data_IF_804462124221
#
_entry.id   IF_804462124221
#
_cell.length_a   1.000
_cell.length_b   1.000
_cell.length_c   1.000
_cell.angle_alpha   90.00
_cell.angle_beta   90.00
_cell.angle_gamma   90.00
#
_symmetry.space_group_name_H-M   'P 1'
#
loop_
_entity.id
_entity.type
_entity.pdbx_description
1 polymer ?
#
# COMPACT_ATOMS: atom_id res chain seq x y z
N UNK A 1 22.00 5.81 20.26
CA UNK A 1 21.12 6.61 20.10
C UNK A 1 19.89 6.12 19.11
N UNK A 2 19.82 5.64 18.16
CA UNK A 2 18.91 4.80 16.99
C UNK A 2 18.59 3.74 17.32
N UNK A 3 19.27 2.82 18.18
CA UNK A 3 18.66 1.46 18.55
C UNK A 3 17.97 1.71 20.42
N UNK A 4 17.88 2.03 20.79
CA UNK A 4 17.58 3.24 22.38
C UNK A 4 16.06 3.43 21.65
N UNK A 5 16.01 4.22 20.98
CA UNK A 5 15.00 4.79 20.50
C UNK A 5 13.76 3.78 20.45
N UNK A 6 14.42 3.03 19.00
CA UNK A 6 13.42 2.03 18.41
C UNK A 6 13.03 0.73 19.39
N UNK A 7 14.10 0.34 20.35
CA UNK A 7 13.72 -0.79 21.55
C UNK A 7 12.66 0.06 22.95
N UNK A 8 13.02 1.41 22.56
CA UNK A 8 11.89 1.89 23.62
C UNK A 8 10.43 2.06 22.99
N UNK A 9 10.74 1.96 21.32
CA UNK A 9 9.20 2.22 20.54
C UNK A 9 8.90 0.59 20.79
N UNK A 10 9.27 -0.42 20.52
CA UNK A 10 9.04 -1.65 20.68
C UNK A 10 8.67 -1.77 21.94
N UNK A 11 9.31 -1.81 23.55
CA UNK A 11 8.79 -1.94 24.58
C UNK A 11 7.68 -1.23 25.37
N UNK A 12 7.60 0.29 25.21
CA UNK A 12 6.64 0.92 25.26
C UNK A 12 5.01 0.67 24.32
N UNK A 13 5.43 -0.04 23.14
CA UNK A 13 4.60 -0.92 22.20
C UNK A 13 3.62 -2.35 22.74
N UNK A 14 4.55 -2.78 23.59
CA UNK A 14 4.46 -3.83 24.13
C UNK A 14 3.74 -4.27 25.01
N UNK A 15 3.84 -2.98 26.15
CA UNK A 15 3.32 -2.20 27.05
C UNK A 15 1.93 -2.02 26.64
N UNK A 16 1.25 -1.28 25.68
CA UNK A 16 0.04 -0.76 25.12
C UNK A 16 -0.44 -2.27 24.84
N UNK A 17 -0.11 -2.93 23.77
CA UNK A 17 -0.48 -4.50 23.71
C UNK A 17 -1.03 -5.58 24.99
N UNK A 18 -0.08 -5.45 25.53
CA UNK A 18 -0.58 -5.78 26.99
C UNK A 18 -1.60 -5.37 27.55
N UNK A 19 -1.82 -4.61 27.35
CA UNK A 19 -3.40 -3.13 28.11
C UNK A 19 -4.38 -3.98 27.55
N UNK A 20 -4.32 -4.10 26.56
CA UNK A 20 -5.67 -4.39 25.50
C UNK A 20 -6.39 -6.08 25.66
N UNK A 21 -5.68 -7.23 26.55
CA UNK A 21 -6.05 -8.77 26.67
C UNK A 21 -6.83 -8.79 27.69
N UNK A 22 -8.02 -7.81 27.90
CA UNK A 22 -9.17 -8.46 29.01
C UNK A 22 -10.12 -9.31 29.15
N UNK A 23 -9.78 -9.87 27.82
CA UNK A 23 -10.47 -11.35 27.56
C UNK A 23 -9.36 -12.44 27.60
N UNK A 24 -10.07 -13.48 28.25
CA UNK A 24 -9.46 -15.12 28.12
C UNK A 24 -9.20 -15.22 26.72
N UNK A 25 -9.96 -15.25 25.84
CA UNK A 25 -9.59 -16.28 24.15
C UNK A 25 -8.76 -14.79 23.10
N UNK A 26 -8.93 -13.38 23.98
CA UNK A 26 -8.05 -12.60 23.07
C UNK A 26 -6.13 -12.36 24.21
N UNK A 27 -6.41 -13.26 24.91
CA UNK A 27 -4.90 -13.04 25.35
C UNK A 27 -3.93 -14.29 24.72
N UNK A 28 -4.39 -15.16 24.42
CA UNK A 28 -3.41 -16.01 23.24
C UNK A 28 -2.99 -15.06 22.01
N UNK A 29 -3.55 -14.85 21.28
CA UNK A 29 -3.30 -13.73 20.03
C UNK A 29 -2.39 -12.57 20.49
N UNK A 30 -2.42 -11.78 21.64
CA UNK A 30 -1.57 -10.66 21.95
C UNK A 30 -0.67 -11.51 22.57
N UNK A 31 -0.32 -12.80 23.28
CA UNK A 31 1.00 -13.61 23.21
C UNK A 31 1.63 -14.17 22.38
N UNK A 32 1.04 -14.08 21.21
CA UNK A 32 1.54 -14.66 20.21
C UNK A 32 2.16 -13.33 19.01
N UNK A 33 1.44 -12.23 19.21
CA UNK A 33 1.51 -11.07 18.41
C UNK A 33 2.76 -9.88 18.60
N UNK A 34 2.67 -10.13 20.25
CA UNK A 34 3.42 -9.41 20.74
C UNK A 34 4.74 -9.52 21.01
N UNK A 35 5.58 -11.22 21.14
CA UNK A 35 7.24 -11.31 20.89
C UNK A 35 7.42 -11.06 19.64
N UNK A 36 6.53 -11.48 18.71
CA UNK A 36 6.63 -11.40 17.10
C UNK A 36 6.92 -9.85 16.92
N UNK A 37 6.43 -9.02 17.02
CA UNK A 37 6.46 -7.86 16.89
C UNK A 37 7.81 -7.17 17.00
N UNK A 38 8.06 -7.78 18.75
CA UNK A 38 9.81 -7.00 19.57
C UNK A 38 10.53 -7.84 18.41
N UNK A 39 10.56 -9.10 18.16
CA UNK A 39 11.52 -9.90 17.64
C UNK A 39 12.05 -9.36 16.30
N UNK A 40 11.24 -9.12 15.23
CA UNK A 40 11.11 -9.02 14.15
C UNK A 40 11.22 -7.36 13.86
N UNK A 41 10.94 -5.97 14.75
CA UNK A 41 11.60 -5.02 14.91
C UNK A 41 12.59 -4.29 15.09
N UNK A 42 13.30 -5.63 16.08
CA UNK A 42 14.54 -5.55 17.00
C UNK A 42 15.34 -5.90 15.84
N UNK A 43 15.14 -7.15 14.97
CA UNK A 43 15.90 -7.31 13.65
C UNK A 43 16.37 -6.39 12.88
N UNK A 44 14.93 -5.88 12.14
CA UNK A 44 14.68 -4.99 11.40
C UNK A 44 15.44 -3.67 11.47
N UNK A 45 15.37 -3.02 12.96
CA UNK A 45 15.82 -2.16 13.70
C UNK A 45 17.07 -2.06 13.61
N UNK A 46 18.37 -3.14 13.81
CA UNK A 46 19.56 -3.60 14.11
C UNK A 46 20.09 -3.76 13.17
N UNK A 47 19.78 -3.62 11.95
CA UNK A 47 20.28 -3.33 10.81
C UNK A 47 19.85 -1.95 9.52
N UNK A 48 19.26 -1.22 10.44
CA UNK A 48 19.31 0.29 9.86
C UNK A 48 20.38 1.17 10.08
N UNK A 49 20.97 1.85 8.72
CA UNK A 49 22.69 2.57 8.97
C UNK A 49 22.43 3.58 8.52
N UNK A 50 20.78 3.91 9.05
CA UNK A 50 21.19 5.94 8.62
C UNK A 50 19.98 5.95 9.61
N UNK A 51 20.25 7.49 10.05
CA UNK A 51 18.93 8.22 10.63
C UNK A 51 17.38 8.28 10.05
N UNK A 52 17.74 8.42 8.74
CA UNK A 52 16.24 8.70 8.07
C UNK A 52 15.52 6.94 7.40
N UNK A 53 16.53 6.24 7.41
CA UNK A 53 15.99 4.58 7.82
C UNK A 53 15.21 4.24 9.23
N UNK A 54 15.88 5.01 10.46
CA UNK A 54 15.76 4.72 11.74
C UNK A 54 14.65 5.50 11.92
N UNK A 55 14.12 6.53 11.58
CA UNK A 55 12.96 7.64 11.29
C UNK A 55 12.21 7.02 10.75
N UNK A 56 12.47 6.04 10.11
CA UNK A 56 11.08 5.94 8.68
C UNK A 56 10.54 4.37 9.68
N UNK A 57 11.69 3.53 9.59
CA UNK A 57 10.99 2.70 10.64
C UNK A 57 10.02 2.59 12.06
N UNK A 58 10.69 3.76 12.59
CA UNK A 58 9.92 4.58 13.62
C UNK A 58 8.30 4.94 13.99
N UNK A 59 8.76 5.70 12.28
CA UNK A 59 7.66 6.47 12.24
C UNK A 59 6.42 4.95 11.48
N UNK A 60 6.62 4.10 10.99
CA UNK A 60 6.10 3.20 10.68
C UNK A 60 5.28 2.07 11.73
N UNK A 61 6.19 1.99 12.49
CA UNK A 61 5.65 1.37 13.49
C UNK A 61 4.71 1.91 14.01
N UNK A 62 5.42 2.98 14.95
CA UNK A 62 4.38 3.60 15.67
C UNK A 62 2.69 4.52 15.14
N UNK A 63 2.66 4.27 13.49
CA UNK A 63 1.66 4.00 12.92
C UNK A 63 0.76 2.86 12.60
N UNK A 64 1.35 1.52 12.77
CA UNK A 64 0.94 0.08 13.17
C UNK A 64 0.26 -0.06 14.30
N UNK A 65 1.15 0.16 15.32
CA UNK A 65 0.49 0.15 16.61
C UNK A 65 -0.53 1.34 16.90
N UNK A 66 -0.99 2.70 16.80
CA UNK A 66 -2.03 3.28 16.82
C UNK A 66 -2.96 2.32 16.25
N UNK A 67 -2.68 2.15 14.84
CA UNK A 67 -4.12 1.34 14.02
C UNK A 67 -4.91 0.44 15.01
N UNK A 68 -3.54 -0.37 15.50
CA UNK A 68 -3.91 -1.55 16.41
C UNK A 68 -4.99 -0.57 17.47
N UNK A 69 -4.45 -0.06 18.35
CA UNK A 69 -4.95 0.40 19.13
C UNK A 69 -6.05 1.10 19.19
N UNK A 70 -6.35 1.92 17.93
CA UNK A 70 -7.77 2.60 17.86
C UNK A 70 -8.86 1.25 17.49
N UNK A 71 -8.53 0.21 15.90
CA UNK A 71 -9.45 -0.91 15.89
C UNK A 71 -9.90 -1.51 16.95
N UNK A 72 -9.10 -2.36 18.28
CA UNK A 72 -9.16 -2.67 19.32
C UNK A 72 -9.73 -1.84 20.45
N UNK A 73 -9.80 -0.36 20.49
CA UNK A 73 -10.55 0.48 21.32
C UNK A 73 -12.21 0.17 20.62
N UNK A 74 -12.50 -0.15 19.04
CA UNK A 74 -13.24 0.38 18.07
C UNK A 74 -13.79 -1.75 18.74
N UNK A 75 -13.41 -2.50 18.61
CA UNK A 75 -14.19 -3.53 19.49
C UNK A 75 -13.84 -4.90 18.50
N UNK A 76 -13.16 -4.17 17.69
CA UNK A 76 -12.41 -5.01 16.55
C UNK A 76 -11.55 -6.31 16.96
N UNK A 77 -11.51 -7.32 16.41
CA UNK A 77 -10.27 -8.51 17.20
C UNK A 77 -9.59 -8.87 16.21
N UNK A 78 -8.42 -9.25 16.60
CA UNK A 78 -7.53 -9.71 15.55
C UNK A 78 -8.18 -11.57 14.71
N UNK A 79 -7.79 -11.33 13.50
CA UNK A 79 -7.81 -12.28 12.93
C UNK A 79 -7.88 -14.12 13.87
N UNK A 80 -8.65 -15.22 13.47
CA UNK A 80 -7.99 -16.15 14.46
C UNK A 80 -8.06 -17.66 12.92
N UNK A 81 -7.97 -17.26 12.15
CA UNK A 81 -7.37 -18.40 11.09
C UNK A 81 -5.95 -18.47 11.48
N UNK A 82 -5.47 -19.22 10.78
CA UNK A 82 -4.27 -20.62 10.36
C UNK A 82 -3.09 -19.34 10.25
N UNK A 83 -3.35 -17.81 9.62
CA UNK A 83 -2.27 -16.71 9.86
C UNK A 83 -1.78 -16.20 10.80
N UNK A 84 -2.78 -16.99 11.80
CA UNK A 84 -1.98 -15.91 13.24
C UNK A 84 -1.71 -17.07 14.41
N UNK A 85 -2.19 -18.49 14.72
CA UNK A 85 -1.78 -19.28 15.51
C UNK A 85 -0.67 -20.08 14.82
N UNK A 86 -0.21 -20.81 16.12
CA UNK A 86 0.92 -21.54 16.20
C UNK A 86 2.24 -21.49 14.99
N UNK A 87 1.48 -22.27 13.96
CA UNK A 87 2.46 -22.52 12.92
C UNK A 87 2.23 -20.69 11.88
N UNK A 88 1.38 -19.97 11.98
CA UNK A 88 1.21 -19.02 11.07
C UNK A 88 1.90 -17.50 12.02
N UNK A 89 2.10 -17.81 13.18
CA UNK A 89 3.12 -16.84 13.97
C UNK A 89 4.06 -16.34 12.73
N UNK A 90 4.76 -17.58 12.24
CA UNK A 90 6.32 -17.75 11.69
C UNK A 90 5.28 -17.00 10.23
N UNK A 91 4.70 -17.21 9.77
CA UNK A 91 3.91 -16.58 8.14
C UNK A 91 3.72 -15.35 8.38
N UNK A 92 3.27 -14.78 9.44
CA UNK A 92 2.78 -13.31 9.70
C UNK A 92 4.25 -12.82 10.44
N UNK A 93 4.94 -13.48 11.23
CA UNK A 93 6.57 -12.64 10.76
C UNK A 93 7.08 -12.56 9.96
N UNK A 94 6.96 -13.40 8.67
CA UNK A 94 7.44 -12.79 7.66
C UNK A 94 7.10 -11.80 6.70
N UNK A 95 5.94 -11.84 6.70
CA UNK A 95 5.13 -10.50 5.95
C UNK A 95 5.70 -9.70 6.52
N UNK A 96 5.74 -9.26 8.31
CA UNK A 96 5.91 -8.15 8.90
C UNK A 96 7.64 -7.75 8.42
N UNK A 97 7.99 -8.84 8.44
CA UNK A 97 9.65 -8.52 8.33
C UNK A 97 10.04 -8.09 6.98
N UNK A 98 9.22 -8.65 5.73
CA UNK A 98 9.33 -7.70 4.61
C UNK A 98 8.32 -6.47 4.34
N UNK A 99 7.72 -6.67 4.82
CA UNK A 99 7.23 -4.45 5.01
C UNK A 99 7.98 -3.96 5.71
N UNK A 100 8.59 -4.07 7.08
CA UNK A 100 9.56 -3.46 7.38
C UNK A 100 11.08 -3.33 6.67
N UNK A 101 11.07 -4.38 5.87
CA UNK A 101 12.18 -4.08 4.94
C UNK A 101 11.75 -2.85 3.85
N UNK A 102 10.95 -3.35 3.32
CA UNK A 102 10.39 -2.45 2.23
C UNK A 102 10.29 -0.70 2.66
N UNK A 103 9.76 -0.73 3.98
CA UNK A 103 9.81 0.63 4.67
C UNK A 103 11.27 1.42 4.54
N UNK A 104 12.03 0.20 5.12
CA UNK A 104 13.74 0.76 5.32
C UNK A 104 14.39 1.65 4.11
N UNK A 105 14.12 0.64 2.93
CA UNK A 105 14.45 1.63 1.36
C UNK A 105 13.24 2.19 0.70
N UNK A 106 12.08 2.64 1.24
CA UNK A 106 11.31 3.23 0.53
C UNK A 106 11.83 4.85 0.64
N UNK A 107 12.06 5.10 -0.58
CA UNK A 107 12.11 6.62 -0.95
C UNK A 107 11.34 7.51 -0.88
N UNK A 108 9.90 7.40 -1.42
CA UNK A 108 8.62 8.23 -1.41
C UNK A 108 8.00 7.87 0.12
N UNK A 109 8.39 8.67 1.19
CA UNK A 109 8.13 8.92 2.53
C UNK A 109 6.73 8.56 2.35
N UNK A 110 5.74 8.85 1.48
CA UNK A 110 4.24 8.88 1.59
C UNK A 110 3.77 7.24 1.66
N UNK A 111 4.69 6.94 1.18
CA UNK A 111 4.49 5.54 1.08
C UNK A 111 4.52 4.21 1.97
N UNK A 112 4.82 4.94 2.97
CA UNK A 112 5.19 4.32 4.58
C UNK A 112 3.55 4.17 5.14
N UNK A 113 2.63 5.11 5.08
CA UNK A 113 1.35 4.90 5.83
C UNK A 113 0.70 3.81 4.77
N UNK A 114 1.26 3.46 3.80
CA UNK A 114 0.10 2.09 3.29
C UNK A 114 0.95 0.73 3.34
N UNK A 115 2.03 1.00 3.50
CA UNK A 115 3.04 -0.26 3.98
C UNK A 115 2.48 -0.58 5.25
N UNK A 116 2.43 0.43 5.89
CA UNK A 116 1.77 0.16 7.61
C UNK A 116 0.32 -0.70 7.75
N UNK A 117 -0.73 0.02 6.89
CA UNK A 117 -2.05 -0.29 6.48
C UNK A 117 -2.34 -1.93 6.25
N UNK A 118 -1.52 -2.20 5.11
CA UNK A 118 -1.46 -3.21 4.92
C UNK A 118 -1.02 -4.20 6.04
N UNK A 119 -0.10 -4.12 6.52
CA UNK A 119 0.33 -4.96 7.78
C UNK A 119 -0.87 -4.77 8.54
N UNK A 120 -1.43 -3.86 9.20
CA UNK A 120 -2.74 -3.96 10.27
C UNK A 120 -3.70 -4.24 9.51
N UNK A 121 -4.09 -4.21 8.54
CA UNK A 121 -5.33 -4.77 7.48
C UNK A 121 -5.10 -6.22 7.60
N UNK A 122 -4.30 -7.22 7.15
CA UNK A 122 -4.10 -8.30 7.42
C UNK A 122 -3.82 -8.53 8.90
N UNK A 123 -4.16 -8.26 9.66
CA UNK A 123 -4.18 -8.69 11.24
C UNK A 123 -5.52 -8.94 11.78
N UNK A 124 -6.02 -8.30 11.22
CA UNK A 124 -7.71 -7.88 11.29
C UNK A 124 -8.71 -8.52 10.95
N UNK A 125 -8.10 -8.82 9.08
CA UNK A 125 -9.31 -8.99 7.97
C UNK A 125 -8.63 -10.26 7.58
N UNK A 126 -9.63 -11.50 7.24
CA UNK A 126 -9.03 -12.37 7.03
C UNK A 126 -9.46 -12.29 4.97
N UNK A 127 -9.04 -11.58 4.44
CA UNK A 127 -8.97 -11.52 2.79
C UNK A 127 -8.41 -11.93 2.05
N UNK A 128 -7.33 -11.70 2.93
CA UNK A 128 -5.75 -12.39 2.61
C UNK A 128 -5.21 -13.85 3.12
N UNK A 129 -4.68 -14.78 2.12
CA UNK A 129 -4.10 -15.63 2.50
C UNK A 129 -2.65 -15.35 2.73
N UNK A 130 -1.59 -16.43 3.38
CA UNK A 130 -0.19 -15.86 3.28
C UNK A 130 0.51 -15.67 2.09
N UNK A 131 -0.31 -16.12 1.19
CA UNK A 131 1.02 -16.43 -0.45
C UNK A 131 0.49 -14.92 -0.89
N UNK A 132 -0.80 -14.85 -0.77
CA UNK A 132 -1.35 -13.28 -1.27
C UNK A 132 -0.61 -12.03 -0.36
N UNK A 133 -0.77 -11.98 0.36
CA UNK A 133 -0.13 -10.81 1.72
C UNK A 133 1.54 -10.91 1.13
N UNK A 134 2.35 -11.88 1.10
CA UNK A 134 3.73 -11.70 0.32
C UNK A 134 3.19 -11.42 -0.97
N UNK A 135 2.49 -11.72 -1.50
CA UNK A 135 2.50 -11.02 -3.09
C UNK A 135 2.11 -9.57 -3.19
N UNK A 136 1.27 -9.41 -2.52
CA UNK A 136 0.77 -7.95 -2.42
C UNK A 136 1.97 -7.15 -1.69
N UNK A 137 2.78 -7.45 -0.64
CA UNK A 137 3.94 -6.71 0.13
C UNK A 137 5.01 -6.71 -0.92
N UNK A 138 5.50 -7.69 -2.17
CA UNK A 138 6.36 -7.17 -3.09
C UNK A 138 5.86 -6.17 -3.87
N UNK A 139 4.54 -6.30 -4.42
CA UNK A 139 3.69 -5.76 -5.70
C UNK A 139 3.87 -4.00 -4.58
N UNK A 140 3.46 -3.74 -3.41
CA UNK A 140 3.46 -2.48 -3.21
C UNK A 140 4.82 -1.63 -3.18
N UNK A 141 6.01 -3.02 -2.95
CA UNK A 141 7.62 -2.33 -2.72
C UNK A 141 7.57 -1.41 -4.47
N UNK A 142 7.04 -2.73 -5.65
CA UNK A 142 6.98 -2.12 -6.53
C UNK A 142 6.38 -0.36 -7.58
N UNK A 143 5.24 -0.68 -6.23
CA UNK A 143 4.58 0.85 -7.24
C UNK A 143 4.86 2.25 -7.35
N UNK A 144 4.68 2.85 -7.71
CA UNK A 144 5.01 4.61 -7.23
C UNK A 144 3.55 5.25 -6.21
N UNK A 145 4.19 5.84 -5.43
CA UNK A 145 3.15 6.37 -4.71
C UNK A 145 1.79 6.98 -5.88
N UNK A 146 2.24 7.74 -7.16
CA UNK A 146 1.13 8.25 -8.15
C UNK A 146 0.40 6.88 -8.42
N UNK A 147 0.87 5.66 -8.52
CA UNK A 147 0.22 4.63 -8.76
C UNK A 147 -0.57 4.10 -8.03
N UNK A 148 -0.78 4.59 -6.41
CA UNK A 148 -1.50 4.40 -5.08
C UNK A 148 -2.49 5.27 -6.16
N UNK A 149 -1.90 6.73 -5.95
CA UNK A 149 -3.30 7.81 -6.07
C UNK A 149 -3.90 6.85 -7.66
N UNK A 150 -3.55 6.02 -8.58
CA UNK A 150 -4.41 6.18 -9.98
C UNK A 150 -4.85 4.89 -9.53
N UNK A 151 -4.83 4.07 -8.69
CA UNK A 151 -5.79 2.87 -7.82
C UNK A 151 -7.02 3.46 -7.27
N UNK A 152 -6.94 4.46 -6.44
CA UNK A 152 -8.39 4.81 -5.63
C UNK A 152 -8.71 5.92 -6.59
N UNK A 153 -8.14 6.62 -8.07
CA UNK A 153 -8.61 6.95 -8.58
C UNK A 153 -10.39 6.02 -9.23
N UNK A 154 -9.48 5.49 -9.44
CA UNK A 154 -10.00 4.08 -10.62
C UNK A 154 -10.88 3.38 -9.96
N UNK A 155 -10.70 3.11 -8.21
CA UNK A 155 -12.04 2.70 -7.65
C UNK A 155 -13.30 3.75 -7.66
N UNK A 156 -13.17 5.17 -7.69
CA UNK A 156 -14.01 5.73 -7.97
C UNK A 156 -15.29 6.52 -8.61
N UNK A 157 -14.46 5.85 -10.14
CA UNK A 157 -15.48 6.04 -11.32
C UNK A 157 -14.50 5.32 -12.32
N UNK A 158 -15.15 4.67 -13.50
CA UNK A 158 -14.63 3.97 -14.57
C UNK A 158 -13.94 5.58 -15.23
N UNK A 159 -12.43 5.74 -14.99
CA UNK A 159 -11.92 6.34 -16.20
C UNK A 159 -12.23 6.26 -17.49
N UNK A 160 -12.47 6.99 -18.26
CA UNK A 160 -12.77 7.13 -20.00
C UNK A 160 -11.32 7.94 -20.24
N UNK A 161 -10.63 7.03 -21.15
CA UNK A 161 -9.70 7.57 -21.65
C UNK A 161 -9.88 7.68 -23.31
N UNK A 162 -11.00 8.33 -23.55
CA UNK A 162 -11.55 8.82 -24.62
C UNK A 162 -10.08 9.35 -25.68
N UNK A 163 -9.80 8.77 -26.91
CA UNK A 163 -8.56 9.64 -27.76
C UNK A 163 -7.14 10.07 -27.01
N UNK A 164 -6.68 8.57 -26.02
CA UNK A 164 -5.38 8.82 -25.62
C UNK A 164 -5.06 8.23 -27.25
N UNK A 165 -4.47 8.29 -28.24
CA UNK A 165 -4.31 7.81 -29.46
C UNK A 165 -2.47 8.15 -29.03
N UNK A 166 -1.17 7.63 -28.50
CA UNK A 166 0.21 7.73 -28.34
C UNK A 166 0.56 7.74 -29.91
N UNK A 167 0.08 9.07 -30.59
CA UNK A 167 1.16 9.48 -31.80
C UNK A 167 2.24 10.04 -31.18
N UNK A 168 3.66 9.60 -31.08
CA UNK A 168 4.73 10.60 -30.63
C UNK A 168 5.02 11.03 -31.99
N UNK A 169 4.31 12.40 -32.18
CA UNK A 169 4.77 13.37 -33.13
C UNK A 169 6.31 13.47 -32.66
N UNK A 170 7.35 12.63 -33.85
CA UNK A 170 8.13 12.96 -34.17
C UNK A 170 8.17 14.84 -34.21
N UNK A 171 9.17 15.56 -33.68
CA UNK A 171 9.56 17.28 -33.81
C UNK A 171 9.27 17.70 -32.38
N UNK A 172 10.05 17.40 -31.55
CA UNK A 172 10.78 19.06 -31.32
C UNK A 172 12.46 18.78 -30.62
N UNK A 173 13.00 19.43 -30.86
CA UNK A 173 14.21 19.82 -30.27
C UNK A 173 14.41 19.77 -28.86
N UNK A 174 13.65 20.19 -27.81
CA UNK A 174 13.91 20.59 -26.70
C UNK A 174 13.14 19.70 -26.06
N UNK A 175 14.29 19.04 -25.34
CA UNK A 175 14.14 18.15 -24.15
C UNK A 175 12.91 18.66 -22.88
N UNK A 176 12.25 17.09 -22.75
CA UNK A 176 11.85 16.75 -21.05
C UNK A 176 10.73 15.81 -21.44
N UNK A 177 11.03 14.81 -21.18
CA UNK A 177 9.92 13.31 -20.57
C UNK A 177 8.38 14.03 -21.42
N UNK A 178 7.89 14.18 -22.59
CA UNK A 178 6.55 14.79 -22.77
C UNK A 178 5.54 14.08 -21.90
N UNK A 179 4.95 15.08 -20.68
CA UNK A 179 4.73 15.05 -19.36
C UNK A 179 3.69 14.09 -19.63
N UNK A 180 2.91 13.06 -20.19
CA UNK A 180 1.87 12.35 -20.43
C UNK A 180 2.86 10.86 -20.93
N UNK A 181 3.46 10.70 -21.15
CA UNK A 181 4.34 9.44 -21.59
C UNK A 181 4.43 8.72 -20.36
N UNK A 182 5.00 9.23 -19.11
CA UNK A 182 5.30 8.59 -18.00
C UNK A 182 4.04 8.42 -17.35
N UNK A 183 3.44 9.26 -16.71
CA UNK A 183 2.03 8.66 -16.58
C UNK A 183 1.05 7.60 -17.31
N UNK A 184 1.12 7.63 -18.75
CA UNK A 184 0.68 6.39 -19.68
C UNK A 184 1.61 5.13 -19.65
N UNK A 185 2.54 4.75 -19.11
CA UNK A 185 3.52 3.82 -18.78
C UNK A 185 3.07 3.65 -17.62
N UNK A 186 2.74 4.39 -16.53
CA UNK A 186 2.47 3.76 -14.74
C UNK A 186 0.84 3.46 -14.96
N UNK A 187 -0.05 3.66 -16.15
CA UNK A 187 -1.43 3.57 -16.24
C UNK A 187 -0.95 1.83 -16.95
N UNK A 188 -0.26 1.47 -18.11
CA UNK A 188 0.21 0.41 -18.63
C UNK A 188 0.97 -0.50 -17.62
N UNK A 189 1.66 0.00 -16.96
CA UNK A 189 2.15 -1.26 -15.94
C UNK A 189 1.36 -1.60 -14.75
N UNK A 190 0.10 -0.50 -14.74
CA UNK A 190 -1.10 -1.00 -13.43
C UNK A 190 -1.69 -2.41 -14.22
N UNK A 191 -1.94 -1.69 -15.27
CA UNK A 191 -2.88 -2.96 -16.57
C UNK A 191 -2.03 -4.49 -16.55
N UNK A 192 -0.60 -4.15 -17.21
CA UNK A 192 -0.09 -5.23 -17.00
C UNK A 192 -0.26 -5.96 -16.07
N UNK A 193 0.13 -5.64 -14.79
CA UNK A 193 -0.17 -6.25 -13.32
C UNK A 193 -1.35 -6.43 -13.47
N UNK A 194 -2.17 -6.40 -13.86
CA UNK A 194 -3.99 -6.49 -13.46
C UNK A 194 -4.32 -6.02 -12.47
N UNK A 195 -3.76 -5.04 -12.34
CA UNK A 195 -4.45 -4.06 -11.22
C UNK A 195 -5.86 -3.56 -11.51
N UNK A 196 -5.70 -2.66 -12.60
CA UNK A 196 -6.82 -2.63 -13.71
C UNK A 196 -6.95 -3.10 -14.96
N UNK A 197 -8.13 -3.32 -14.95
CA UNK A 197 -8.79 -4.08 -16.18
C UNK A 197 -9.64 -2.77 -17.37
N UNK A 198 -9.05 -3.40 -18.62
CA UNK A 198 -9.71 -2.82 -19.89
C UNK A 198 -11.20 -3.02 -20.00
N UNK A 199 -12.75 -2.33 -19.75
CA UNK A 199 -13.92 -2.75 -19.91
C UNK A 199 -14.13 -2.50 -21.27
N UNK A 200 -14.81 -3.60 -22.24
CA UNK A 200 -15.12 -3.97 -23.35
C UNK A 200 -15.26 -2.24 -23.91
N UNK A 201 -14.96 -2.63 -25.43
CA UNK A 201 -15.22 -1.02 -25.86
C UNK A 201 -16.71 -0.20 -25.54
N UNK A 202 -17.12 0.74 -24.93
CA UNK A 202 -18.15 1.33 -24.39
C UNK A 202 -18.62 1.79 -25.44
N UNK A 203 -17.93 2.48 -26.40
CA UNK A 203 -18.21 2.77 -27.92
C UNK A 203 -16.99 3.34 -28.59
N UNK A 204 -17.39 3.75 -30.09
CA UNK A 204 -16.26 4.47 -30.75
C UNK A 204 -16.22 5.42 -30.84
N UNK A 205 -15.73 6.60 -30.90
CA UNK A 205 -15.45 7.86 -31.09
C UNK A 205 -14.52 8.10 -32.55
N UNK A 206 -14.94 8.55 -33.32
CA UNK A 206 -14.08 8.99 -35.11
C UNK A 206 -13.42 7.51 -35.83
N UNK A 207 -14.30 6.32 -35.20
CA UNK A 207 -13.41 4.75 -35.62
C UNK A 207 -12.65 4.65 -34.58
N UNK A 208 -12.46 4.98 -33.55
CA UNK A 208 -11.38 4.66 -32.25
C UNK A 208 -12.36 4.16 -31.38
N UNK A 209 -11.53 2.88 -30.64
CA UNK A 209 -12.61 2.39 -29.27
C UNK A 209 -12.31 3.25 -28.46
N UNK A 210 -13.33 3.54 -27.62
CA UNK A 210 -13.31 4.13 -26.08
C UNK A 210 -12.88 3.12 -24.92
N UNK A 211 -11.22 3.31 -24.47
CA UNK A 211 -11.29 2.28 -23.41
C UNK A 211 -12.07 3.23 -22.16
N UNK A 212 -12.49 2.21 -21.27
CA UNK A 212 -12.61 2.63 -19.51
C UNK A 212 -11.60 1.83 -18.75
N UNK A 213 -11.13 2.23 -17.81
CA UNK A 213 -10.33 1.34 -16.93
C UNK A 213 -10.81 1.21 -15.67
N UNK A 214 -11.32 0.47 -14.97
CA UNK A 214 -11.43 -0.19 -13.79
C UNK A 214 -10.72 -0.96 -13.00
N UNK A 215 -11.11 -0.46 -11.84
CA UNK A 215 -10.32 -1.87 -10.60
C UNK A 215 -10.77 -3.19 -11.18
N UNK A 216 -9.56 -4.39 -11.63
CA UNK A 216 -9.48 -5.51 -11.01
C UNK A 216 -10.00 -5.82 -9.63
N UNK A 217 -10.38 -7.20 -9.54
CA UNK A 217 -10.42 -7.58 -8.53
C UNK A 217 -8.80 -7.61 -7.39
N UNK A 218 -7.77 -7.93 -7.86
CA UNK A 218 -6.96 -7.65 -7.44
C UNK A 218 -6.66 -6.04 -6.99
N UNK A 219 -6.91 -5.63 -7.95
CA UNK A 219 -6.97 -3.53 -7.80
C UNK A 219 -7.78 -3.55 -6.42
N UNK A 220 -9.42 -3.99 -6.07
CA UNK A 220 -9.98 -4.17 -5.17
C UNK A 220 -9.63 -4.34 -4.10
N UNK A 221 -8.59 -5.41 -4.05
CA UNK A 221 -7.91 -5.93 -2.70
C UNK A 221 -6.61 -4.80 -2.53
N UNK A 222 -6.10 -4.67 -3.42
CA UNK A 222 -5.09 -3.68 -3.18
C UNK A 222 -5.48 -2.12 -2.55
N UNK A 223 -6.81 -1.51 -2.89
CA UNK A 223 -7.21 -0.79 -2.44
C UNK A 223 -7.81 -0.92 -1.07
N UNK A 224 -8.64 -1.96 -0.85
CA UNK A 224 -9.21 -2.00 0.74
C UNK A 224 -7.99 -2.13 1.73
N UNK A 225 -6.62 -3.04 1.24
CA UNK A 225 -5.89 -3.12 2.36
C UNK A 225 -5.17 -2.40 2.69
N UNK A 226 -4.51 -1.52 1.42
CA UNK A 226 -4.19 -0.25 2.10
C UNK A 226 -4.18 1.08 2.09
N UNK A 227 -5.82 1.03 2.54
CA UNK A 227 -7.25 1.94 2.66
C UNK A 227 -6.49 2.92 1.90
N UNK A 228 -6.35 2.80 0.68
CA UNK A 228 -6.40 3.98 0.26
C UNK A 228 -7.40 5.06 -0.56
N UNK A 229 -8.50 4.64 0.23
CA UNK A 229 -9.55 5.52 0.63
C UNK A 229 -8.99 7.36 1.45
N UNK A 230 -7.76 6.67 2.40
CA UNK A 230 -7.32 7.73 3.20
C UNK A 230 -6.03 9.13 2.54
N UNK A 231 -6.13 8.12 0.94
CA UNK A 231 -5.43 8.95 0.46
C UNK A 231 -5.49 11.03 0.39
N UNK A 232 -5.22 11.70 0.87
CA UNK A 232 -5.50 13.12 0.59
C UNK A 232 -5.55 13.83 -0.62
N UNK A 233 -6.92 14.14 -0.82
CA UNK A 233 -7.48 14.97 -1.72
C UNK A 233 -6.96 15.70 -2.69
N UNK A 234 -5.94 16.53 -2.05
CA UNK A 234 -5.36 17.80 -2.85
C UNK A 234 -4.52 16.75 -3.68
N UNK A 235 -3.70 15.93 -3.15
CA UNK A 235 -3.09 14.60 -3.82
C UNK A 235 -3.87 14.36 -5.21
N UNK A 236 -4.82 13.93 -5.10
CA UNK A 236 -6.07 12.95 -6.17
C UNK A 236 -6.31 14.03 -6.75
N UNK A 237 -6.67 15.24 -6.55
CA UNK A 237 -6.98 16.45 -7.57
C UNK A 237 -6.08 16.94 -8.36
N UNK A 238 -4.37 16.93 -7.90
CA UNK A 238 -3.20 17.33 -8.58
C UNK A 238 -3.27 16.09 -9.59
N UNK A 239 -3.20 14.14 -9.53
CA UNK A 239 -3.40 13.69 -10.66
C UNK A 239 -4.44 13.22 -11.17
N UNK A 240 -5.49 13.68 -11.37
CA UNK A 240 -7.01 14.13 -11.63
C UNK A 240 -6.78 14.69 -12.80
N UNK A 241 -6.10 16.07 -12.49
CA UNK A 241 -5.85 17.10 -13.22
C UNK A 241 -5.15 16.78 -14.26
N UNK A 242 -4.18 16.05 -13.73
CA UNK A 242 -3.28 15.63 -15.09
C UNK A 242 -4.02 14.33 -16.09
N UNK A 243 -4.91 14.03 -15.49
CA UNK A 243 -5.63 13.09 -16.42
C UNK A 243 -6.43 13.61 -17.21
N UNK A 244 -7.29 15.11 -16.70
CA UNK A 244 -8.41 15.35 -17.47
C UNK A 244 -7.81 17.08 -17.97
N UNK A 245 -6.50 17.57 -17.92
CA UNK A 245 -5.83 18.59 -18.11
C UNK A 245 -5.22 18.69 -19.33
N UNK A 246 -4.78 17.51 -19.82
CA UNK A 246 -4.33 17.14 -21.28
C UNK A 246 -4.91 16.80 -22.17
N UNK A 247 -5.45 17.88 -23.11
CA UNK A 247 -5.49 17.42 -24.89
C UNK A 247 -4.33 16.89 -25.28
N UNK A 248 -4.33 15.91 -25.28
CA UNK A 248 -3.53 14.88 -26.42
C UNK A 248 -4.21 15.53 -27.64
N UNK A 249 -3.90 16.25 -28.20
CA UNK A 249 -4.42 16.92 -29.43
C UNK A 249 -3.83 15.93 -30.75
N UNK A 250 -5.02 14.65 -31.02
CA UNK A 250 -4.57 13.99 -32.15
C UNK A 250 -4.86 15.22 -33.09
N UNK A 251 -3.74 14.68 -33.98
CA UNK A 251 -3.74 15.31 -35.89
C UNK A 251 -4.23 13.95 -36.43
#
# INVERSE_FOLDING_TARGET
MNKDLLSNIASNTLTALGGLSGDADKAIISAVFSPMVVEITGDVASRALSALQSSRLGDAINLIFNKFKIRRCQGENFRKDAFMTDNGGEQAKQVLEGILLNINEEYEKKKVEYHANLFTNLCFEERLIFDQALYVTHLIKRLSYRQLILIAIFNRSPIKVENWVFQFEEYSENYIFKSCADLYCEIKDLEQKVIIEDCNPIATYEGSPIYAFKLSVLGMIIYNELDLSSIPEDDINKVSEMLINKRCKIL
#
